data_IF_182469688741
#
_entry.id   IF_182469688741
#
_cell.length_a   1.000
_cell.length_b   1.000
_cell.length_c   1.000
_cell.angle_alpha   90.00
_cell.angle_beta   90.00
_cell.angle_gamma   90.00
#
_symmetry.space_group_name_H-M   'P 1'
#
loop_
_entity.id
_entity.type
_entity.pdbx_description
1 polymer ?
#
# COMPACT_ATOMS: atom_id res chain seq x y z
N UNK A 1 -14.63 34.19 42.24
CA UNK A 1 -14.41 33.64 40.85
C UNK A 1 -13.23 33.60 39.90
N UNK A 2 -12.32 33.22 40.37
CA UNK A 2 -10.55 33.19 40.30
C UNK A 2 -10.05 31.80 40.00
N UNK A 3 -10.47 30.68 40.40
CA UNK A 3 -10.24 29.00 39.97
C UNK A 3 -11.12 28.51 38.78
N UNK A 4 -12.65 29.03 37.96
CA UNK A 4 -12.91 28.49 37.24
C UNK A 4 -12.45 28.73 35.67
N UNK A 5 -11.92 30.07 36.08
CA UNK A 5 -10.89 30.26 34.47
C UNK A 5 -9.97 29.74 34.34
N UNK A 6 -8.73 28.97 35.23
CA UNK A 6 -7.68 28.30 35.29
C UNK A 6 -7.95 26.86 35.00
N UNK A 7 -9.32 26.98 35.45
CA UNK A 7 -9.58 24.84 34.84
C UNK A 7 -9.87 25.05 33.38
N UNK A 8 -10.82 26.08 32.75
CA UNK A 8 -11.49 26.24 31.59
C UNK A 8 -9.94 26.34 30.70
N UNK A 9 -8.84 27.44 31.18
CA UNK A 9 -7.62 27.48 30.09
C UNK A 9 -6.96 25.87 30.07
N UNK A 10 -6.80 25.31 31.53
CA UNK A 10 -6.59 23.85 31.52
C UNK A 10 -7.19 22.56 30.34
N UNK A 11 -8.60 22.92 30.41
CA UNK A 11 -9.14 22.16 29.90
C UNK A 11 -9.45 22.56 28.42
N UNK A 12 -9.44 24.41 28.19
CA UNK A 12 -9.28 24.30 26.49
C UNK A 12 -7.89 24.20 26.10
N UNK A 13 -6.70 23.71 26.72
CA UNK A 13 -5.30 23.80 26.46
C UNK A 13 -5.54 21.91 26.11
N UNK A 14 -6.53 21.25 26.64
CA UNK A 14 -6.55 20.05 26.27
C UNK A 14 -7.91 19.34 24.94
N UNK A 15 -8.06 20.99 24.46
CA UNK A 15 -9.04 20.82 23.18
C UNK A 15 -8.71 21.41 21.81
N UNK A 16 -7.40 21.87 22.38
CA UNK A 16 -6.66 22.55 20.63
C UNK A 16 -5.79 21.68 20.34
N UNK A 17 -6.02 21.36 18.78
CA UNK A 17 -5.36 20.05 18.49
C UNK A 17 -4.25 20.75 18.24
N UNK A 18 -2.85 20.16 18.77
CA UNK A 18 -1.63 20.20 17.92
C UNK A 18 -0.96 20.77 16.64
N UNK A 19 -0.15 21.77 16.24
CA UNK A 19 -0.25 21.75 14.61
C UNK A 19 1.02 20.73 14.31
N UNK A 20 0.87 19.83 13.35
CA UNK A 20 1.94 19.30 12.73
C UNK A 20 3.72 19.27 13.62
N UNK A 21 3.99 20.12 12.98
CA UNK A 21 5.10 20.75 13.82
C UNK A 21 5.31 20.66 15.11
N UNK A 22 4.68 21.27 15.85
CA UNK A 22 4.60 21.15 17.28
C UNK A 22 4.54 19.81 17.88
N UNK A 23 4.20 18.64 17.65
CA UNK A 23 4.21 16.96 17.86
C UNK A 23 5.63 16.68 16.83
N UNK A 24 5.92 16.76 16.06
CA UNK A 24 7.10 16.47 15.31
C UNK A 24 8.40 17.16 16.20
N UNK A 25 8.47 18.38 16.49
CA UNK A 25 9.52 19.15 17.58
C UNK A 25 9.46 18.23 18.93
N UNK A 26 8.50 17.80 19.49
CA UNK A 26 7.93 17.30 20.58
C UNK A 26 9.36 15.87 20.18
N UNK A 27 8.92 15.01 19.48
CA UNK A 27 9.42 13.83 19.30
C UNK A 27 11.40 14.32 18.86
N UNK A 28 11.08 14.95 17.95
CA UNK A 28 13.06 15.08 17.84
C UNK A 28 13.80 15.98 19.26
N UNK A 29 13.05 16.52 19.97
CA UNK A 29 13.80 16.76 21.49
C UNK A 29 13.71 15.32 22.28
N UNK A 30 12.81 14.47 21.74
CA UNK A 30 13.52 13.26 22.67
C UNK A 30 14.26 12.57 22.04
N UNK A 31 13.97 12.08 20.31
CA UNK A 31 15.27 11.44 20.07
C UNK A 31 15.60 12.51 18.46
N UNK A 32 16.89 12.29 17.80
CA UNK A 32 17.06 12.67 16.35
C UNK A 32 16.17 11.82 15.26
N UNK A 33 16.01 11.48 14.31
CA UNK A 33 14.86 11.10 13.18
C UNK A 33 16.10 9.80 12.63
N UNK A 34 15.65 8.82 12.93
CA UNK A 34 16.30 7.74 12.71
C UNK A 34 16.52 7.61 10.85
N UNK A 35 18.18 8.27 10.11
CA UNK A 35 17.62 7.87 9.10
C UNK A 35 17.60 6.06 7.96
N UNK A 36 18.06 5.11 8.92
CA UNK A 36 18.01 4.04 8.38
C UNK A 36 16.29 3.67 8.32
N UNK A 37 15.37 3.58 9.24
CA UNK A 37 14.29 3.48 9.29
C UNK A 37 13.58 4.30 8.39
N UNK A 38 14.13 5.42 7.79
CA UNK A 38 13.49 6.34 6.54
C UNK A 38 12.04 7.63 7.09
N UNK A 39 12.72 7.61 8.09
CA UNK A 39 11.70 8.25 9.08
C UNK A 39 11.80 10.34 8.40
N UNK A 40 10.63 10.50 7.92
CA UNK A 40 10.50 12.19 7.64
C UNK A 40 9.04 12.31 7.61
N UNK A 41 9.12 13.05 8.61
CA UNK A 41 7.98 13.67 9.35
C UNK A 41 7.12 14.64 8.54
N UNK A 42 6.11 14.58 8.46
CA UNK A 42 4.75 15.16 7.71
C UNK A 42 4.84 16.85 8.69
N UNK A 43 5.09 17.81 8.35
CA UNK A 43 4.62 18.86 8.95
C UNK A 43 4.05 20.25 8.10
N UNK A 44 3.32 19.82 6.98
CA UNK A 44 2.32 20.72 6.16
C UNK A 44 0.84 19.93 6.57
N UNK A 45 0.23 21.16 7.32
CA UNK A 45 -1.18 20.59 7.42
C UNK A 45 -2.37 20.63 6.56
N UNK A 46 -2.04 21.33 5.16
CA UNK A 46 -2.49 21.18 3.91
C UNK A 46 -2.70 19.87 3.03
N UNK A 47 -1.54 19.26 3.53
CA UNK A 47 -1.54 18.01 3.41
C UNK A 47 -2.08 16.71 4.10
N UNK A 48 -1.91 17.29 5.14
CA UNK A 48 -2.77 16.16 6.12
C UNK A 48 -4.15 16.42 5.53
N UNK A 49 -4.89 17.23 5.76
CA UNK A 49 -6.15 18.22 5.16
C UNK A 49 -6.51 16.91 3.76
N UNK A 50 -6.09 17.01 3.14
CA UNK A 50 -6.02 16.55 1.98
C UNK A 50 -5.92 14.65 2.03
N UNK A 51 -5.00 14.25 3.38
CA UNK A 51 -5.18 12.71 3.50
C UNK A 51 -6.43 13.02 3.99
N UNK A 52 -6.96 13.38 5.13
CA UNK A 52 -8.01 13.12 5.83
C UNK A 52 -9.47 12.92 4.72
N UNK A 53 -9.47 14.21 3.72
CA UNK A 53 -10.25 14.37 2.67
C UNK A 53 -10.86 13.04 1.76
N UNK A 54 -9.59 12.72 1.22
CA UNK A 54 -9.23 11.43 0.30
C UNK A 54 -9.51 9.94 1.47
N UNK A 55 -9.47 10.35 2.60
CA UNK A 55 -9.90 8.90 2.71
C UNK A 55 -10.96 8.40 3.49
N UNK A 56 -12.13 9.69 3.20
CA UNK A 56 -13.67 9.41 3.39
C UNK A 56 -13.73 8.66 4.64
N UNK A 57 -13.52 8.77 5.55
CA UNK A 57 -13.57 8.14 7.02
C UNK A 57 -15.34 8.44 7.43
N UNK A 58 -15.60 6.97 7.41
CA UNK A 58 -16.88 7.15 8.65
C UNK A 58 -16.42 7.01 9.61
N UNK A 59 -17.32 7.12 10.90
CA UNK A 59 -17.45 6.87 12.30
C UNK A 59 -17.02 5.04 12.76
N UNK A 60 -17.56 4.29 11.84
CA UNK A 60 -17.77 3.06 12.07
C UNK A 60 -17.05 2.17 11.17
N UNK A 61 -15.67 2.98 11.12
CA UNK A 61 -14.36 2.72 10.77
C UNK A 61 -13.21 1.92 11.10
N UNK A 62 -12.45 1.30 10.82
CA UNK A 62 -11.27 0.77 11.80
C UNK A 62 -10.46 0.72 10.97
N UNK A 63 -9.63 1.94 11.83
CA UNK A 63 -8.42 2.41 10.40
C UNK A 63 -7.40 1.90 11.43
N UNK A 64 -6.13 1.60 9.75
CA UNK A 64 -4.55 0.96 10.40
C UNK A 64 -3.60 2.27 9.80
N UNK A 65 -3.11 2.90 11.06
CA UNK A 65 -2.32 3.20 10.62
C UNK A 65 -0.91 3.13 10.55
N UNK A 66 0.06 2.90 9.99
CA UNK A 66 1.46 2.14 9.64
C UNK A 66 2.71 3.27 9.92
N UNK A 67 3.32 3.38 10.80
CA UNK A 67 4.53 4.14 10.96
C UNK A 67 3.91 5.47 11.47
N UNK A 68 3.26 5.62 12.78
CA UNK A 68 2.90 6.98 12.93
C UNK A 68 3.74 8.10 12.96
N UNK A 69 4.98 7.66 13.66
CA UNK A 69 5.90 8.83 14.02
C UNK A 69 5.30 9.56 15.17
N UNK A 70 6.11 11.14 14.69
CA UNK A 70 5.51 11.71 15.73
C UNK A 70 3.76 11.81 16.45
N UNK A 71 2.76 11.18 15.53
CA UNK A 71 1.72 11.15 15.69
C UNK A 71 0.76 12.22 14.90
N UNK A 72 0.89 12.97 14.02
CA UNK A 72 0.75 14.34 13.29
C UNK A 72 -0.68 13.32 12.17
N UNK A 73 -0.65 12.38 11.66
CA UNK A 73 -2.07 11.73 11.32
C UNK A 73 -2.57 11.02 12.05
N UNK A 74 -2.05 10.65 13.03
CA UNK A 74 -2.99 9.73 14.22
C UNK A 74 -3.57 10.72 14.81
N UNK A 75 -3.44 12.06 15.18
CA UNK A 75 -4.04 13.24 15.98
C UNK A 75 -5.37 13.39 15.27
N UNK A 76 -5.25 13.71 13.78
CA UNK A 76 -6.23 13.68 12.72
C UNK A 76 -7.42 12.53 12.75
N UNK A 77 -6.60 11.47 12.41
CA UNK A 77 -7.19 10.23 12.69
C UNK A 77 -8.64 9.95 13.78
N UNK A 78 -7.87 10.00 14.72
CA UNK A 78 -8.60 9.98 15.99
C UNK A 78 -9.89 11.11 16.56
N UNK A 79 -9.67 11.96 15.58
CA UNK A 79 -10.69 13.11 15.41
C UNK A 79 -11.81 12.69 14.89
N UNK A 80 -11.41 12.46 13.97
CA UNK A 80 -12.81 11.63 13.22
C UNK A 80 -14.04 11.01 14.08
N UNK A 81 -13.08 10.38 14.83
CA UNK A 81 -14.12 9.67 16.09
C UNK A 81 -14.63 8.00 15.56
N UNK A 82 -13.67 7.72 13.99
CA UNK A 82 -13.66 6.02 13.78
C UNK A 82 -12.95 5.31 15.13
N UNK A 83 -12.32 4.16 15.04
CA UNK A 83 -11.52 3.54 15.72
C UNK A 83 -10.39 3.88 15.24
N UNK A 84 -9.45 3.77 15.72
CA UNK A 84 -7.65 3.73 15.21
C UNK A 84 -6.83 3.23 16.11
N UNK A 85 -6.33 2.46 15.55
CA UNK A 85 -4.83 1.45 15.48
C UNK A 85 -3.60 1.53 14.99
N UNK A 86 -2.71 1.68 15.32
CA UNK A 86 -1.63 1.97 14.61
C UNK A 86 -0.25 0.97 15.10
N UNK A 87 0.88 0.98 14.24
CA UNK A 87 1.94 -0.17 14.30
C UNK A 87 3.34 0.39 14.23
N UNK A 88 4.14 0.56 14.78
CA UNK A 88 5.11 1.62 15.04
C UNK A 88 6.04 0.31 15.26
N UNK A 89 7.13 0.85 14.43
CA UNK A 89 8.64 -0.30 14.76
C UNK A 89 9.46 0.50 15.76
N UNK A 90 9.74 1.48 16.08
CA UNK A 90 10.61 2.45 16.84
C UNK A 90 10.01 2.75 18.15
N UNK A 91 10.76 1.94 19.04
CA UNK A 91 10.29 2.16 20.90
C UNK A 91 10.10 3.25 21.01
N UNK A 92 11.33 4.26 21.14
CA UNK A 92 11.19 5.49 21.39
C UNK A 92 9.52 6.08 20.72
N UNK A 93 9.21 5.96 19.61
CA UNK A 93 8.18 6.05 19.07
C UNK A 93 6.97 6.17 19.77
N UNK A 94 7.40 4.97 20.20
CA UNK A 94 5.77 4.49 20.16
C UNK A 94 5.92 4.56 22.08
N UNK A 95 6.51 4.89 22.86
CA UNK A 95 6.91 5.79 24.51
C UNK A 95 6.41 7.56 24.38
N UNK A 96 6.60 8.26 23.03
CA UNK A 96 5.86 9.10 22.55
C UNK A 96 4.85 9.29 22.43
N UNK A 97 4.48 8.11 21.43
CA UNK A 97 2.74 8.13 21.20
C UNK A 97 1.76 7.98 22.57
N UNK A 98 2.33 6.76 23.48
CA UNK A 98 1.47 6.72 24.57
C UNK A 98 1.65 7.48 25.14
N UNK A 99 2.56 9.15 25.14
CA UNK A 99 2.33 9.98 26.58
C UNK A 99 1.13 11.23 25.58
N UNK A 100 1.58 10.97 24.64
CA UNK A 100 0.76 12.32 23.41
C UNK A 100 -0.62 11.85 23.75
N UNK A 101 -0.82 10.47 23.30
CA UNK A 101 -2.07 9.76 23.01
C UNK A 101 -2.55 8.38 23.55
N UNK A 102 -2.91 8.65 25.14
CA UNK A 102 -2.98 7.72 26.02
C UNK A 102 -4.14 6.87 25.46
N UNK A 103 -4.83 6.99 24.35
CA UNK A 103 -6.23 5.96 24.07
C UNK A 103 -6.17 5.69 23.31
N UNK A 104 -4.59 5.87 22.03
CA UNK A 104 -4.54 4.99 21.15
C UNK A 104 -4.42 3.69 21.26
N UNK A 105 -5.25 3.11 19.85
CA UNK A 105 -4.46 1.42 20.21
C UNK A 105 -3.43 0.93 19.41
N UNK A 106 -1.87 1.34 20.06
CA UNK A 106 -0.81 1.20 19.78
C UNK A 106 -0.45 -0.34 19.69
N UNK A 107 0.41 -0.97 18.88
CA UNK A 107 1.43 -1.98 18.88
C UNK A 107 3.01 -1.70 18.56
N UNK A 108 3.95 -1.94 19.33
CA UNK A 108 4.97 -2.25 18.91
C UNK A 108 5.61 -3.57 18.49
N UNK A 109 5.65 -3.13 16.80
CA UNK A 109 5.87 -4.19 16.08
C UNK A 109 6.21 -3.70 15.06
N UNK A 110 6.64 -5.01 13.95
CA UNK A 110 6.85 -4.41 12.43
C UNK A 110 5.54 -4.75 11.97
N UNK A 111 4.92 -3.99 11.06
CA UNK A 111 3.87 -4.07 10.08
C UNK A 111 3.90 -5.50 9.62
N UNK A 112 5.44 -5.27 9.17
CA UNK A 112 5.00 -6.60 7.84
C UNK A 112 5.10 -8.01 8.43
N UNK A 113 5.24 -8.48 9.45
CA UNK A 113 5.26 -9.33 10.93
C UNK A 113 4.29 -9.26 11.00
N UNK A 114 3.51 -8.59 11.89
CA UNK A 114 2.36 -8.11 12.84
C UNK A 114 1.02 -9.07 12.14
N UNK A 115 0.64 -9.79 12.37
CA UNK A 115 -1.27 -9.66 11.92
C UNK A 115 -1.98 -8.83 12.44
N UNK A 116 -2.66 -8.27 11.54
CA UNK A 116 -3.23 -7.18 11.60
C UNK A 116 -4.85 -7.66 11.67
N UNK A 117 -5.92 -7.00 12.63
CA UNK A 117 -7.17 -7.16 12.73
C UNK A 117 -7.84 -7.61 11.67
N UNK A 118 -8.67 -8.74 11.68
CA UNK A 118 -9.59 -8.65 10.43
C UNK A 118 -10.94 -7.66 10.68
N UNK A 119 -10.94 -6.87 11.98
CA UNK A 119 -11.46 -5.27 11.99
C UNK A 119 -11.40 -4.00 11.10
N UNK A 120 -10.04 -4.25 10.61
CA UNK A 120 -9.53 -3.19 9.95
C UNK A 120 -9.45 -3.50 8.44
N UNK A 121 -10.65 -2.18 8.14
CA UNK A 121 -11.27 -2.29 7.18
C UNK A 121 -10.45 -0.64 6.07
N UNK A 122 -9.74 0.24 7.06
CA UNK A 122 -9.12 1.06 6.16
C UNK A 122 -7.85 1.03 6.72
N UNK A 123 -6.80 1.39 5.62
CA UNK A 123 -5.20 1.80 5.89
C UNK A 123 -5.02 3.70 5.89
N UNK A 124 -4.86 4.32 7.11
CA UNK A 124 -4.23 5.78 6.32
C UNK A 124 -2.30 6.22 6.96
N UNK A 125 -1.70 5.84 6.03
CA UNK A 125 -0.30 5.93 6.58
C UNK A 125 0.70 6.39 5.64
N UNK A 126 1.67 7.79 6.27
CA UNK A 126 2.90 8.10 5.58
C UNK A 126 3.75 7.01 5.65
N UNK A 127 3.52 5.96 4.71
CA UNK A 127 4.60 4.99 4.49
C UNK A 127 6.49 5.18 4.65
N UNK A 128 7.13 4.71 5.75
CA UNK A 128 8.80 4.37 5.11
C UNK A 128 9.19 3.69 3.60
N UNK A 129 9.07 4.75 2.84
CA UNK A 129 9.24 4.37 1.82
C UNK A 129 9.82 3.11 1.20
N UNK A 130 11.10 1.96 2.53
CA UNK A 130 11.74 0.82 2.03
C UNK A 130 10.83 0.00 2.12
N UNK A 131 9.48 -0.12 2.96
CA UNK A 131 8.65 -1.24 3.62
C UNK A 131 7.41 -1.00 1.83
N UNK A 132 7.08 -0.35 1.09
CA UNK A 132 5.88 0.37 0.24
C UNK A 132 5.79 -0.53 -0.56
N UNK A 133 6.44 -1.76 -0.81
CA UNK A 133 6.52 -2.74 -2.18
C UNK A 133 5.57 -3.69 -1.11
N UNK A 134 6.79 -4.61 -0.29
CA UNK A 134 5.99 -5.67 0.93
C UNK A 134 4.91 -5.46 1.20
N UNK A 135 4.56 -3.96 1.74
CA UNK A 135 3.16 -3.48 2.58
C UNK A 135 1.78 -3.32 1.59
N UNK A 136 2.07 -3.20 0.47
CA UNK A 136 1.16 -3.14 -1.05
C UNK A 136 1.09 -5.03 -0.78
N UNK A 137 1.88 -5.43 -1.27
CA UNK A 137 1.76 -7.15 -1.00
C UNK A 137 0.85 -7.95 0.54
N UNK A 138 1.34 -6.94 0.95
CA UNK A 138 0.34 -7.69 2.17
C UNK A 138 -1.11 -7.02 2.59
N UNK A 139 -1.22 -6.04 1.67
CA UNK A 139 -2.38 -5.46 2.23
C UNK A 139 -3.56 -6.06 1.38
N UNK A 140 -3.16 -6.55 -0.17
CA UNK A 140 -3.54 -7.34 -0.73
C UNK A 140 -4.42 -8.64 -0.39
N UNK A 141 -3.27 -9.66 0.57
CA UNK A 141 -3.57 -10.72 1.70
C UNK A 141 -4.97 -9.85 2.98
N UNK A 142 -4.97 -8.65 3.20
CA UNK A 142 -5.96 -8.54 4.16
C UNK A 142 -7.17 -7.99 3.59
N UNK A 143 -7.81 -8.89 3.29
CA UNK A 143 -9.30 -8.25 2.42
C UNK A 143 -10.53 -7.89 2.94
N UNK A 144 -10.33 -7.98 4.41
CA UNK A 144 -11.14 -6.40 5.26
C UNK A 144 -10.72 -5.37 4.90
N UNK A 145 -10.02 -5.10 4.22
CA UNK A 145 -9.16 -3.45 3.90
C UNK A 145 -9.95 -3.22 2.74
N UNK A 146 -10.93 -2.39 2.49
CA UNK A 146 -11.63 -1.96 1.42
C UNK A 146 -10.87 -0.57 0.59
N UNK A 147 -9.86 0.01 1.36
CA UNK A 147 -9.25 1.27 1.02
C UNK A 147 -8.20 1.65 1.60
N UNK A 148 -7.57 2.14 0.98
CA UNK A 148 -6.25 2.74 1.48
C UNK A 148 -5.75 4.03 1.19
N UNK A 149 -4.81 4.86 2.13
CA UNK A 149 -4.55 6.11 1.79
C UNK A 149 -2.82 6.31 2.20
N UNK A 150 -2.41 6.46 1.17
CA UNK A 150 -1.01 6.10 1.69
C UNK A 150 -0.10 7.24 1.08
N UNK A 151 0.81 7.53 1.43
CA UNK A 151 1.70 8.50 1.21
C UNK A 151 3.51 7.68 0.64
N UNK A 152 3.81 7.68 -0.83
CA UNK A 152 4.82 6.75 -1.14
C UNK A 152 5.54 8.02 -1.97
N UNK A 153 6.91 7.71 -1.86
CA UNK A 153 7.61 8.05 -3.66
C UNK A 153 6.85 8.75 -4.71
N UNK A 154 7.20 9.52 -5.36
CA UNK A 154 6.67 9.88 -6.86
C UNK A 154 6.93 8.85 -7.73
N UNK A 155 8.09 8.41 -7.54
CA UNK A 155 8.17 7.48 -8.77
C UNK A 155 7.73 5.94 -8.78
N UNK A 156 7.68 5.64 -6.85
CA UNK A 156 7.24 4.23 -6.25
C UNK A 156 5.46 4.49 -7.00
N UNK A 157 4.64 5.91 -6.72
CA UNK A 157 3.35 5.98 -6.98
C UNK A 157 3.15 5.54 -8.73
N UNK A 158 4.25 6.61 -9.17
CA UNK A 158 3.81 6.40 -11.07
C UNK A 158 3.87 4.65 -11.33
N UNK A 159 4.97 3.78 -10.95
CA UNK A 159 5.40 2.30 -11.14
C UNK A 159 3.88 1.77 -10.31
N UNK A 160 3.46 1.91 -9.03
CA UNK A 160 1.97 1.53 -8.89
C UNK A 160 1.50 1.72 -9.56
N UNK A 161 0.35 2.94 -9.92
CA UNK A 161 -0.44 3.45 -10.42
C UNK A 161 0.12 3.15 -12.38
N UNK A 162 1.23 2.50 -12.82
CA UNK A 162 1.59 2.61 -14.32
C UNK A 162 0.89 3.86 -15.24
N UNK A 163 1.24 5.42 -14.88
CA UNK A 163 0.80 6.26 -15.61
C UNK A 163 1.83 6.19 -17.10
N UNK A 164 2.77 5.81 -16.96
CA UNK A 164 3.13 5.68 -18.98
C UNK A 164 3.30 3.95 -18.98
N UNK A 165 3.83 4.05 -20.41
CA UNK A 165 4.59 2.94 -21.10
C UNK A 165 5.75 2.01 -19.93
N UNK A 166 6.40 3.16 -19.65
CA UNK A 166 7.74 2.49 -19.18
C UNK A 166 7.75 2.27 -17.71
N UNK A 167 6.40 2.74 -16.87
CA UNK A 167 5.84 2.28 -15.40
C UNK A 167 5.68 0.83 -15.32
N UNK A 168 5.16 0.56 -16.61
CA UNK A 168 4.50 -0.85 -16.49
C UNK A 168 5.84 -1.64 -15.44
N UNK A 169 5.20 -2.60 -14.17
CA UNK A 169 6.19 -3.26 -13.61
C UNK A 169 5.46 -4.50 -13.30
N UNK A 170 5.82 -5.58 -12.81
CA UNK A 170 5.01 -6.35 -11.84
C UNK A 170 4.29 -5.76 -10.63
N UNK A 171 4.66 -5.20 -9.94
CA UNK A 171 4.17 -4.90 -8.70
C UNK A 171 2.83 -4.06 -9.24
N UNK A 172 2.83 -3.08 -9.99
CA UNK A 172 1.63 -2.31 -10.58
C UNK A 172 0.83 -2.99 -10.87
N UNK A 173 1.20 -3.88 -11.85
CA UNK A 173 -0.13 -4.83 -12.82
C UNK A 173 -0.32 -6.02 -11.67
N UNK A 174 0.14 -6.43 -10.59
CA UNK A 174 -0.53 -7.20 -9.77
C UNK A 174 -1.07 -6.87 -8.55
N UNK A 175 -0.94 -5.36 -8.15
CA UNK A 175 -1.83 -4.28 -7.56
C UNK A 175 -2.91 -3.91 -7.82
N UNK A 176 -3.25 -3.85 -9.25
CA UNK A 176 -4.50 -4.06 -10.00
C UNK A 176 -5.50 -4.76 -9.82
N UNK A 177 -4.96 -6.44 -9.87
CA UNK A 177 -5.66 -7.72 -9.56
C UNK A 177 -6.26 -7.31 -8.00
N UNK A 178 -6.25 -6.67 -6.69
CA UNK A 178 -6.93 -6.27 -6.21
C UNK A 178 -7.46 -4.97 -6.11
N UNK A 179 -6.87 -3.58 -6.39
CA UNK A 179 -7.01 -2.11 -6.30
C UNK A 179 -7.61 -1.10 -7.33
N UNK A 180 -7.99 -0.72 -7.39
CA UNK A 180 -8.52 0.79 -8.14
C UNK A 180 -7.28 1.61 -7.72
N UNK A 181 -6.31 1.99 -8.19
CA UNK A 181 -5.17 3.00 -8.31
C UNK A 181 -5.23 4.61 -8.56
N UNK A 182 -5.56 4.88 -7.27
CA UNK A 182 -4.93 6.85 -8.20
C UNK A 182 -4.39 7.80 -7.26
N UNK A 183 -3.79 8.60 -8.19
CA UNK A 183 -2.96 9.08 -8.00
C UNK A 183 -3.23 10.90 -7.37
N UNK A 184 -3.38 11.05 -6.22
CA UNK A 184 -3.90 12.37 -5.64
C UNK A 184 -2.98 13.52 -5.58
N UNK A 185 -2.96 13.98 -4.42
CA UNK A 185 -1.95 15.62 -4.22
C UNK A 185 -0.42 15.25 -4.62
N UNK A 186 0.45 15.70 -5.02
CA UNK A 186 2.01 15.28 -5.12
C UNK A 186 2.26 16.41 -3.93
N UNK A 187 3.54 16.14 -3.04
CA UNK A 187 3.86 16.55 -1.85
C UNK A 187 5.65 17.10 -2.36
N UNK A 188 5.65 18.38 -1.91
CA UNK A 188 6.53 18.48 -1.54
C UNK A 188 8.04 18.36 -0.40
N UNK A 189 9.20 18.11 -0.56
CA UNK A 189 10.33 17.77 0.25
C UNK A 189 10.06 18.61 1.64
N UNK A 190 10.13 19.91 1.06
CA UNK A 190 9.68 20.62 1.86
C UNK A 190 8.80 20.95 2.92
N UNK A 191 8.00 19.85 2.96
CA UNK A 191 6.85 19.61 3.81
C UNK A 191 6.98 18.06 4.91
N UNK A 192 8.69 18.20 5.05
CA UNK A 192 8.65 17.39 5.58
C UNK A 192 9.95 17.68 6.89
N UNK A 193 10.02 16.92 7.51
CA UNK A 193 11.28 17.28 8.88
C UNK A 193 12.26 16.05 9.20
N UNK A 194 12.97 15.58 8.56
CA UNK A 194 13.94 16.01 7.98
C UNK A 194 13.43 16.21 6.50
N UNK A 195 13.83 16.90 5.79
CA UNK A 195 13.36 16.54 4.08
C UNK A 195 13.70 15.35 3.62
N UNK A 196 12.90 14.63 2.56
CA UNK A 196 13.62 13.36 1.87
C UNK A 196 14.15 13.84 0.49
N UNK A 197 15.02 13.40 0.06
CA UNK A 197 16.00 13.82 -1.54
C UNK A 197 14.96 13.98 -2.37
N UNK A 198 13.41 13.00 -2.80
CA UNK A 198 12.49 12.85 -3.31
C UNK A 198 11.15 13.55 -3.16
N UNK A 199 10.65 13.56 -4.28
CA UNK A 199 9.20 13.99 -4.25
C UNK A 199 8.34 13.08 -3.79
N UNK A 200 7.11 13.08 -3.02
CA UNK A 200 6.08 12.04 -2.54
C UNK A 200 5.09 12.50 -3.34
N UNK A 201 4.03 11.55 -3.51
CA UNK A 201 2.67 11.64 -3.26
C UNK A 201 1.78 10.66 -2.78
N UNK A 202 0.80 11.73 -2.69
CA UNK A 202 -0.86 10.85 -2.39
C UNK A 202 -1.61 9.50 -3.03
N UNK A 203 -1.39 8.41 -2.39
CA UNK A 203 -1.73 7.03 -3.60
C UNK A 203 -3.41 7.04 -2.69
N UNK A 204 -4.46 6.71 -3.63
CA UNK A 204 -5.66 5.68 -3.06
C UNK A 204 -5.69 4.81 -3.74
N UNK A 205 -6.03 3.66 -2.80
CA UNK A 205 -6.33 2.51 -3.06
C UNK A 205 -7.95 2.01 -2.94
N UNK A 206 -8.42 1.66 -3.89
CA UNK A 206 -9.90 1.27 -3.49
C UNK A 206 -9.87 -0.39 -3.98
N UNK A 207 -10.18 -0.76 -2.85
CA UNK A 207 -10.15 -2.66 -3.39
C UNK A 207 -11.42 -2.71 -4.08
N UNK A 208 -11.25 -3.79 -5.32
CA UNK A 208 -12.17 -4.21 -6.13
C UNK A 208 -11.99 -5.50 -6.24
N UNK A 209 -13.22 -6.04 -6.58
CA UNK A 209 -13.83 -7.58 -7.09
C UNK A 209 -12.72 -7.87 -7.78
N UNK A 210 -12.03 -9.09 -7.47
CA UNK A 210 -10.67 -9.68 -8.50
C UNK A 210 -11.04 -10.57 -9.24
N UNK A 211 -10.50 -10.36 -10.22
CA UNK A 211 -10.77 -10.96 -11.46
C UNK A 211 -10.84 -12.49 -11.63
N UNK A 212 -11.53 -13.38 -12.66
CA UNK A 212 -11.50 -14.87 -12.54
C UNK A 212 -10.22 -15.18 -13.05
N UNK A 213 -9.80 -15.83 -12.06
CA UNK A 213 -8.34 -16.48 -12.12
C UNK A 213 -7.65 -16.15 -11.40
N UNK A 214 -7.33 -15.09 -10.59
CA UNK A 214 -6.74 -13.73 -9.99
C UNK A 214 -5.06 -14.68 -9.83
N UNK A 215 -5.19 -16.24 -9.16
CA UNK A 215 -4.16 -16.77 -9.05
C UNK A 215 -2.88 -16.80 -9.98
N UNK A 216 -3.39 -17.27 -11.36
CA UNK A 216 -3.07 -17.77 -12.27
C UNK A 216 -2.83 -15.91 -12.73
N UNK A 217 -3.32 -15.56 -12.92
CA UNK A 217 -3.04 -13.97 -13.65
C UNK A 217 -1.78 -13.21 -12.64
N UNK A 218 -1.58 -13.70 -11.16
CA UNK A 218 -0.84 -13.15 -10.58
C UNK A 218 0.36 -13.77 -11.00
N UNK A 219 0.64 -15.05 -11.19
CA UNK A 219 1.79 -16.11 -10.96
C UNK A 219 2.49 -15.74 -12.74
N UNK A 220 1.02 -15.52 -13.62
CA UNK A 220 2.13 -15.14 -15.21
C UNK A 220 2.62 -13.97 -14.88
N UNK A 221 1.93 -12.72 -14.44
CA UNK A 221 2.67 -11.53 -14.64
C UNK A 221 4.08 -11.49 -13.83
N UNK A 222 3.73 -11.98 -12.46
CA UNK A 222 5.35 -12.30 -11.67
C UNK A 222 6.21 -12.73 -12.59
N UNK A 223 5.96 -14.26 -12.94
CA UNK A 223 7.39 -14.80 -13.71
C UNK A 223 7.09 -14.26 -15.15
N UNK A 224 6.68 -13.79 -15.63
CA UNK A 224 6.94 -13.29 -17.17
C UNK A 224 7.99 -12.25 -16.94
N UNK A 225 7.76 -11.25 -15.71
CA UNK A 225 8.31 -10.03 -15.53
C UNK A 225 9.97 -10.28 -15.03
N UNK A 226 9.72 -11.32 -14.75
CA UNK A 226 11.26 -11.88 -13.99
C UNK A 226 12.42 -11.98 -15.50
N UNK A 227 11.47 -12.13 -16.47
CA UNK A 227 12.58 -12.21 -17.83
C UNK A 227 11.94 -10.91 -18.30
N UNK A 228 11.78 -10.07 -18.21
CA UNK A 228 11.30 -8.50 -18.85
C UNK A 228 11.56 -8.66 -20.04
N UNK A 229 12.79 -8.25 -20.52
CA UNK A 229 13.03 -8.48 -22.17
C UNK A 229 13.05 -9.44 -22.70
N UNK A 230 12.46 -10.46 -22.47
CA UNK A 230 12.36 -11.96 -23.39
C UNK A 230 10.62 -11.64 -23.76
N UNK A 231 10.46 -12.34 -24.82
CA UNK A 231 8.69 -12.84 -25.15
C UNK A 231 8.37 -13.60 -24.27
N UNK A 232 6.91 -13.50 -24.00
CA UNK A 232 6.41 -13.96 -23.18
C UNK A 232 6.32 -15.87 -23.58
N UNK A 233 6.37 -16.26 -24.41
CA UNK A 233 6.41 -17.77 -25.11
C UNK A 233 7.71 -18.29 -24.36
N UNK A 234 8.76 -17.62 -24.28
CA UNK A 234 10.01 -18.28 -23.71
C UNK A 234 10.31 -18.05 -22.35
N UNK A 235 9.66 -17.56 -21.97
CA UNK A 235 9.72 -17.66 -20.35
C UNK A 235 9.27 -18.42 -19.67
N UNK A 236 7.85 -18.74 -20.21
CA UNK A 236 6.70 -19.63 -20.12
C UNK A 236 7.23 -21.31 -20.37
N UNK A 237 7.76 -21.35 -21.93
CA UNK A 237 8.44 -22.43 -22.24
C UNK A 237 9.44 -23.15 -21.09
N UNK A 238 10.19 -22.26 -21.11
CA UNK A 238 11.98 -22.75 -19.72
C UNK A 238 11.28 -23.23 -18.26
N UNK A 239 9.81 -22.87 -18.14
CA UNK A 239 9.21 -22.59 -16.57
C UNK A 239 8.71 -24.17 -16.44
N UNK A 240 8.34 -24.56 -17.87
CA UNK A 240 7.80 -26.09 -17.82
C UNK A 240 6.33 -26.08 -16.49
N UNK A 241 5.87 -25.20 -16.16
CA UNK A 241 4.33 -24.89 -15.73
C UNK A 241 4.81 -24.55 -14.04
N UNK A 242 6.36 -25.25 -13.75
CA UNK A 242 6.88 -25.06 -12.24
C UNK A 242 6.11 -23.92 -11.47
N UNK A 243 6.48 -22.81 -11.93
CA UNK A 243 6.11 -21.44 -11.15
C UNK A 243 4.34 -21.24 -11.18
N UNK A 244 3.50 -21.59 -11.13
CA UNK A 244 1.76 -22.25 -10.85
C UNK A 244 1.81 -23.39 -10.16
N UNK A 245 1.00 -22.94 -9.49
CA UNK A 245 0.13 -24.27 -8.46
C UNK A 245 -0.94 -25.10 -8.54
N UNK A 246 -0.68 -25.16 -10.00
CA UNK A 246 -1.12 -26.13 -10.89
C UNK A 246 -2.02 -27.64 -10.60
N UNK A 247 -1.10 -28.18 -9.73
CA UNK A 247 -1.13 -29.42 -9.24
C UNK A 247 -0.50 -30.39 -10.67
N UNK A 248 -2.07 -31.29 -11.22
CA UNK A 248 -1.47 -31.99 -12.80
C UNK A 248 -0.85 -31.20 -13.90
N UNK A 249 -1.27 -29.96 -14.34
CA UNK A 249 -0.99 -29.26 -15.40
C UNK A 249 0.94 -29.40 -15.54
N UNK A 250 1.41 -29.46 -14.99
CA UNK A 250 2.66 -29.57 -15.36
C UNK A 250 2.95 -30.32 -16.49
N UNK A 251 3.24 -31.74 -16.83
CA UNK A 251 2.62 -32.37 -17.70
C UNK A 251 2.43 -32.06 -19.37
N UNK A 252 1.18 -31.36 -19.46
CA UNK A 252 0.64 -30.57 -20.50
C UNK A 252 1.35 -29.31 -20.86
N UNK A 253 1.55 -28.22 -20.23
CA UNK A 253 2.21 -26.83 -19.83
C UNK A 253 2.99 -26.98 -21.26
N UNK A 254 3.81 -27.24 -21.43
CA UNK A 254 5.08 -27.17 -22.55
C UNK A 254 3.93 -27.62 -24.17
N UNK A 255 3.11 -28.35 -23.96
CA UNK A 255 2.32 -28.20 -25.28
C UNK A 255 0.95 -27.30 -25.51
N UNK A 256 0.54 -27.40 -24.37
CA UNK A 256 -0.88 -25.78 -24.11
C UNK A 256 0.05 -24.91 -24.35
N UNK A 257 1.16 -24.61 -24.16
CA UNK A 257 1.98 -23.11 -24.26
C UNK A 257 2.24 -23.23 -25.76
N UNK A 258 2.30 -23.89 -26.68
CA UNK A 258 2.54 -24.28 -28.02
C UNK A 258 1.76 -24.17 -28.68
N UNK A 259 0.47 -25.00 -28.12
CA UNK A 259 -0.68 -25.06 -28.63
C UNK A 259 -1.22 -23.12 -29.00
N UNK A 260 -1.14 -22.59 -28.06
CA UNK A 260 -1.79 -20.73 -28.04
C UNK A 260 -1.26 -20.58 -28.95
N UNK A 261 -1.59 -20.32 -30.31
CA UNK A 261 -1.27 -18.92 -31.08
C UNK A 261 -2.31 -17.67 -30.64
N UNK A 262 -1.17 -17.26 -30.09
CA UNK A 262 -1.78 -15.49 -29.69
C UNK A 262 -0.59 -14.36 -29.72
N UNK A 263 -1.47 -13.48 -30.20
CA UNK A 263 -0.78 -12.08 -30.28
C UNK A 263 0.48 -12.20 -28.90
N UNK A 264 0.21 -12.58 -27.74
CA UNK A 264 0.51 -11.93 -26.63
C UNK A 264 1.86 -13.09 -26.17
N UNK A 265 1.73 -13.96 -26.95
CA UNK A 265 3.28 -15.07 -27.38
C UNK A 265 4.03 -14.42 -27.58
N UNK A 266 4.13 -13.63 -28.38
CA UNK A 266 5.06 -12.99 -29.04
C UNK A 266 5.36 -11.61 -28.59
N UNK A 267 4.64 -11.24 -27.89
CA UNK A 267 4.75 -9.87 -27.04
C UNK A 267 5.87 -10.15 -26.01
N UNK A 268 6.09 -9.07 -25.42
CA UNK A 268 7.11 -8.89 -23.63
C UNK A 268 5.99 -8.40 -23.32
N UNK A 269 5.99 -8.73 -21.45
CA UNK A 269 5.07 -8.74 -20.66
C UNK A 269 4.94 -7.20 -20.13
N UNK A 270 5.81 -5.83 -20.73
CA UNK A 270 5.56 -4.75 -20.82
C UNK A 270 4.93 -4.36 -21.85
N UNK A 271 4.60 -5.08 -22.95
CA UNK A 271 3.89 -4.94 -24.34
C UNK A 271 1.94 -4.86 -23.83
N UNK A 272 1.66 -6.17 -22.77
CA UNK A 272 0.32 -6.05 -22.53
C UNK A 272 0.09 -5.11 -21.10
N UNK A 273 -1.36 -4.65 -22.25
CA UNK A 273 -2.23 -4.28 -20.89
C UNK A 273 -2.96 -4.93 -19.92
N UNK A 274 -3.38 -4.77 -18.48
CA UNK A 274 -3.74 -5.58 -17.82
C UNK A 274 -5.01 -6.49 -18.17
N UNK A 275 -5.91 -6.42 -19.19
CA UNK A 275 -6.79 -6.73 -19.42
C UNK A 275 -6.51 -7.68 -20.60
N UNK A 276 -5.17 -7.31 -21.42
CA UNK A 276 -4.83 -8.69 -21.92
C UNK A 276 -4.00 -9.56 -20.86
N UNK A 277 -4.13 -9.66 -19.75
CA UNK A 277 -3.45 -10.43 -18.86
C UNK A 277 -4.18 -11.31 -18.60
N UNK A 278 -5.36 -10.68 -18.04
CA UNK A 278 -7.18 -11.43 -17.99
C UNK A 278 -7.86 -12.68 -18.96
N UNK A 279 -7.80 -11.64 -20.10
CA UNK A 279 -7.98 -12.24 -21.45
C UNK A 279 -7.03 -13.44 -21.62
N UNK A 280 -5.81 -13.19 -21.75
CA UNK A 280 -4.79 -14.37 -21.32
C UNK A 280 -4.49 -15.28 -20.44
N UNK A 281 -4.73 -15.11 -19.42
CA UNK A 281 -5.15 -16.63 -18.56
C UNK A 281 -6.61 -17.05 -19.32
N UNK A 282 -7.65 -16.07 -19.13
CA UNK A 282 -8.89 -17.18 -19.29
C UNK A 282 -8.42 -17.69 -20.62
N UNK A 283 -8.13 -17.82 -21.75
CA UNK A 283 -7.64 -18.29 -23.44
C UNK A 283 -7.15 -19.62 -22.58
N UNK A 284 -6.05 -19.68 -21.57
CA UNK A 284 -5.14 -20.98 -21.10
C UNK A 284 -6.05 -21.95 -20.74
N UNK A 285 -7.05 -21.24 -19.91
CA UNK A 285 -7.80 -22.19 -19.52
C UNK A 285 -8.87 -23.13 -20.18
N UNK A 286 -9.24 -22.25 -20.82
CA UNK A 286 -10.19 -22.49 -21.85
C UNK A 286 -9.38 -23.80 -23.21
N UNK A 287 -8.24 -23.41 -23.17
CA UNK A 287 -7.26 -24.25 -23.85
C UNK A 287 -7.10 -25.93 -23.16
N UNK A 288 -6.81 -25.72 -21.95
CA UNK A 288 -6.81 -26.65 -20.78
C UNK A 288 -8.15 -27.59 -20.79
N UNK A 289 -9.39 -26.95 -21.02
CA UNK A 289 -10.34 -27.42 -20.79
C UNK A 289 -10.94 -28.55 -21.82
N UNK A 290 -10.54 -28.13 -23.23
CA UNK A 290 -10.57 -29.05 -24.26
C UNK A 290 -9.78 -29.77 -24.67
N UNK A 291 -7.99 -29.91 -23.82
CA UNK A 291 -7.48 -30.94 -24.20
C UNK A 291 -7.47 -32.09 -23.05
N UNK A 292 -8.52 -32.00 -22.13
CA UNK A 292 -8.65 -33.16 -21.31
C UNK A 292 -10.26 -33.82 -21.26
N UNK A 293 -11.19 -32.69 -22.03
CA UNK A 293 -12.16 -33.45 -22.24
C UNK A 293 -12.18 -34.41 -23.37
N UNK A 294 -11.07 -34.68 -23.83
CA UNK A 294 -10.77 -35.87 -25.10
C UNK A 294 -10.13 -36.99 -24.44
#
# INVERSE_FOLDING_TARGET
MTNISKTNEVLNTLLMPYLARDLVDRLQSSQPPNKQLGQHFLINEGVLDSIIANAQLQIEDHILEIGPGPGVLTQRLMQSGATVSAIEIDAVICDHLRREFPTLNLTHRDALIDDWSEEVNAIVANIPYQISSPLIEKMTHHYHVKRAVIMVQEEFAHRLNQTTYSDRCSLGMVARLDWKIELAQKVPPHFFSPQPKVQSRIVLLNRIPRPEHWELIRELIQHTYGQRRKKIRNTLRKSGGKFLNLGPWKHEWNDLVQSIENKWMDARPEELEFDDWCDFATRIIHHYHRCIDI
#
